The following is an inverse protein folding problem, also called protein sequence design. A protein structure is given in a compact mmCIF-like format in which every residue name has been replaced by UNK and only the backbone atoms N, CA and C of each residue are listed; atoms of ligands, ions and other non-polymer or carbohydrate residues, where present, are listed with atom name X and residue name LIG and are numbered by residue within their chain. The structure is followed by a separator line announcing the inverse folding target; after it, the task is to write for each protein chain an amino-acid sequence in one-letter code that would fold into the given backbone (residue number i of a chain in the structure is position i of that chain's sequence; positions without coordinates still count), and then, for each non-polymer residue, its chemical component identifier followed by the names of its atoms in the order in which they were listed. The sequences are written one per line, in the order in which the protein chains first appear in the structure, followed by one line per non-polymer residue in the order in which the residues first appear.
data_IF_393727272738
#
_entry.id   IF_393727272738
#
_cell.length_a   1.000
_cell.length_b   1.000
_cell.length_c   1.000
_cell.angle_alpha   90.00
_cell.angle_beta   90.00
_cell.angle_gamma   90.00
#
_symmetry.space_group_name_H-M   'P 1'
#
loop_
_entity.id
_entity.type
_entity.pdbx_description
1 polymer ?
#
# COMPACT_ATOMS: atom_id res chain seq x y z
N UNK A 1 -10.98 10.67 -5.44
CA UNK A 1 -9.56 10.56 -6.63
C UNK A 1 -8.80 9.57 -5.82
N UNK A 2 -8.10 8.57 -6.10
CA UNK A 2 -6.56 7.98 -5.76
C UNK A 2 -5.23 9.01 -6.45
N UNK A 3 -4.51 9.62 -5.45
CA UNK A 3 -3.67 10.17 -6.39
C UNK A 3 -2.74 9.77 -6.55
N UNK A 4 -1.51 9.31 -7.37
CA UNK A 4 -0.29 8.73 -8.03
C UNK A 4 0.67 8.77 -6.73
N UNK A 5 0.63 9.73 -5.69
CA UNK A 5 1.23 9.51 -4.60
C UNK A 5 0.73 8.53 -3.52
N UNK A 6 -0.21 8.55 -3.22
CA UNK A 6 -1.40 7.98 -2.50
C UNK A 6 -0.68 6.43 -3.05
N UNK A 7 -1.06 5.99 -4.00
CA UNK A 7 -0.58 4.66 -4.88
C UNK A 7 1.16 4.04 -4.30
N UNK A 8 1.62 5.32 -4.89
CA UNK A 8 3.42 5.01 -4.92
C UNK A 8 3.53 4.77 -3.39
N UNK A 9 3.13 5.59 -1.92
CA UNK A 9 2.92 5.74 -0.74
C UNK A 9 2.49 4.07 -0.30
N UNK A 10 1.64 3.79 -0.54
CA UNK A 10 0.91 2.44 -0.35
C UNK A 10 2.44 1.15 -0.88
N UNK A 11 2.63 1.44 -1.92
CA UNK A 11 3.30 0.64 -2.76
C UNK A 11 4.88 0.62 -2.24
N UNK A 12 5.06 1.47 -1.61
CA UNK A 12 6.44 1.74 -1.12
C UNK A 12 6.52 0.91 0.22
N UNK A 13 5.33 1.66 0.97
CA UNK A 13 5.21 0.99 2.48
C UNK A 13 4.46 -0.69 2.53
N UNK A 14 4.52 -1.42 1.53
CA UNK A 14 3.64 -2.83 1.19
C UNK A 14 5.30 -3.29 1.17
N UNK A 15 5.76 -2.90 -0.05
CA UNK A 15 7.08 -3.75 -0.36
C UNK A 15 8.15 -3.94 0.72
N UNK A 16 8.43 -2.28 1.44
CA UNK A 16 9.23 -2.63 2.41
C UNK A 16 8.92 -3.58 3.67
N UNK A 17 7.81 -3.49 3.80
CA UNK A 17 6.97 -4.73 5.01
C UNK A 17 6.97 -5.93 4.23
N UNK A 18 7.60 -6.51 3.41
CA UNK A 18 7.92 -7.70 2.72
C UNK A 18 6.90 -8.29 1.56
N UNK A 19 6.05 -7.71 1.06
CA UNK A 19 4.79 -7.83 -0.12
C UNK A 19 5.79 -8.43 -1.29
N UNK A 20 5.23 -9.34 -1.75
CA UNK A 20 6.02 -10.10 -2.87
C UNK A 20 5.06 -10.08 -3.51
N UNK A 21 4.10 -9.74 -3.99
CA UNK A 21 3.10 -8.89 -4.84
C UNK A 21 2.02 -8.20 -5.08
N UNK A 22 0.97 -7.80 -5.93
CA UNK A 22 0.07 -7.11 -5.80
C UNK A 22 -0.96 -7.67 -5.05
N UNK A 23 -1.43 -8.89 -4.73
CA UNK A 23 -1.78 -9.26 -3.50
C UNK A 23 -1.59 -8.76 -2.24
N UNK A 24 -0.77 -8.85 -1.70
CA UNK A 24 0.30 -8.61 -0.70
C UNK A 24 -0.09 -7.09 -0.22
N UNK A 25 0.56 -6.21 -1.45
CA UNK A 25 0.14 -4.63 -1.52
C UNK A 25 -1.50 -4.39 -1.02
N UNK A 26 -2.43 -5.21 -2.03
CA UNK A 26 -4.20 -4.66 -1.23
C UNK A 26 -4.11 -5.01 0.06
N UNK A 27 -3.83 -6.48 0.38
CA UNK A 27 -4.19 -6.81 1.65
C UNK A 27 -3.34 -6.29 2.78
N UNK A 28 -2.28 -5.35 2.12
CA UNK A 28 -1.22 -4.33 3.37
C UNK A 28 -2.65 -2.70 3.03
N UNK A 29 -2.99 -2.65 1.77
CA UNK A 29 -3.60 -1.63 2.25
C UNK A 29 -5.17 -1.16 2.78
N UNK A 30 -5.28 -2.94 2.61
CA UNK A 30 -6.97 -2.82 3.64
C UNK A 30 -6.64 -3.01 5.24
N UNK A 31 -5.51 -3.83 5.59
CA UNK A 31 -5.34 -4.21 6.89
C UNK A 31 -4.49 -2.89 7.72
N UNK A 32 -3.97 -1.94 6.87
CA UNK A 32 -3.48 -0.81 7.42
C UNK A 32 -4.52 0.45 6.37
N UNK A 33 -5.50 1.11 7.33
CA UNK A 33 -6.12 1.90 6.05
C UNK A 33 -5.90 3.31 6.90
N UNK A 34 -4.89 3.60 7.60
CA UNK A 34 -4.32 4.30 8.39
C UNK A 34 -2.92 4.99 7.33
N UNK A 35 -2.39 4.34 6.82
CA UNK A 35 -1.15 5.03 5.40
C UNK A 35 -1.67 5.91 4.75
N UNK A 36 -2.91 5.97 4.48
CA UNK A 36 -3.19 7.21 3.20
C UNK A 36 -4.31 8.28 4.01
N UNK A 37 -4.47 8.07 5.40
CA UNK A 37 -5.21 8.99 6.32
C UNK A 37 -4.59 10.67 6.19
#
# INVERSE_FOLDING_TARGET
EHKLSDILLLTICAVISGAEGWEDIEDFGETHPDVLK
#
